data_IF_189584310947
#
_entry.id   IF_189584310947
#
_cell.length_a   1.000
_cell.length_b   1.000
_cell.length_c   1.000
_cell.angle_alpha   90.00
_cell.angle_beta   90.00
_cell.angle_gamma   90.00
#
_symmetry.space_group_name_H-M   'P 1'
#
loop_
_entity.id
_entity.type
_entity.pdbx_description
1 polymer ?
#
# COMPACT_ATOMS: atom_id res chain seq x y z
N UNK A 1 27.85 -0.84 -53.38
CA UNK A 1 28.10 0.61 -52.78
C UNK A 1 27.39 1.79 -53.13
N UNK A 2 27.64 2.10 -54.49
CA UNK A 2 27.39 2.98 -55.73
C UNK A 2 25.69 3.26 -55.42
N UNK A 3 25.52 2.44 -55.51
CA UNK A 3 23.74 2.62 -55.58
C UNK A 3 23.26 3.21 -54.70
N UNK A 4 23.52 3.55 -52.93
CA UNK A 4 23.98 3.91 -51.81
C UNK A 4 23.90 5.14 -51.92
N UNK A 5 25.17 5.47 -52.36
CA UNK A 5 25.83 7.07 -52.44
C UNK A 5 24.62 7.87 -53.08
N UNK A 6 24.36 7.34 -54.27
CA UNK A 6 23.48 8.35 -55.84
C UNK A 6 22.34 8.24 -54.97
N UNK A 7 21.67 7.15 -54.06
CA UNK A 7 20.47 7.14 -53.42
C UNK A 7 20.52 8.62 -52.15
N UNK A 8 21.51 8.73 -51.83
CA UNK A 8 21.56 9.53 -50.33
C UNK A 8 22.00 11.21 -51.31
N UNK A 9 22.74 11.45 -52.68
CA UNK A 9 22.74 12.50 -53.14
C UNK A 9 21.33 13.06 -53.95
N UNK A 10 20.20 12.25 -53.72
CA UNK A 10 19.00 12.31 -54.23
C UNK A 10 18.17 12.65 -53.22
N UNK A 11 18.78 12.43 -52.17
CA UNK A 11 17.76 12.85 -50.88
C UNK A 11 18.09 13.97 -50.24
N UNK A 12 19.11 14.78 -50.64
CA UNK A 12 19.73 16.24 -50.05
C UNK A 12 20.05 17.09 -51.93
N UNK A 13 19.41 18.02 -52.41
CA UNK A 13 19.13 18.79 -53.22
C UNK A 13 20.65 19.26 -52.81
N UNK A 14 20.45 20.10 -51.97
CA UNK A 14 21.62 21.38 -51.58
C UNK A 14 23.12 20.57 -51.48
N UNK A 15 23.48 19.32 -51.19
CA UNK A 15 24.53 18.69 -51.13
C UNK A 15 24.88 18.92 -52.76
N UNK A 16 23.76 18.30 -53.86
CA UNK A 16 24.53 18.50 -54.98
C UNK A 16 24.94 19.61 -56.04
N UNK A 17 24.10 20.64 -55.47
CA UNK A 17 23.96 22.02 -55.28
C UNK A 17 25.80 22.54 -54.87
N UNK A 18 25.92 22.15 -53.97
CA UNK A 18 27.41 22.58 -53.49
C UNK A 18 28.81 22.06 -54.07
N UNK A 19 28.48 20.76 -54.44
CA UNK A 19 29.72 20.17 -55.10
C UNK A 19 29.50 20.66 -56.61
N UNK A 20 28.27 20.34 -57.19
CA UNK A 20 28.12 21.11 -58.42
C UNK A 20 28.81 22.25 -58.85
N UNK A 21 28.60 23.38 -57.99
CA UNK A 21 29.47 24.66 -57.86
C UNK A 21 30.78 24.85 -57.81
N UNK A 22 31.24 24.15 -57.06
CA UNK A 22 32.52 23.84 -56.52
C UNK A 22 33.22 23.43 -57.61
N UNK A 23 32.74 22.17 -58.59
CA UNK A 23 33.35 21.55 -59.91
C UNK A 23 33.34 22.42 -60.96
N UNK A 24 32.64 23.51 -60.72
CA UNK A 24 32.04 24.79 -61.71
C UNK A 24 33.40 25.80 -61.69
N UNK A 25 33.03 26.00 -60.38
CA UNK A 25 34.53 27.09 -59.89
C UNK A 25 35.82 26.51 -60.37
N UNK A 26 36.11 25.03 -60.27
CA UNK A 26 37.17 24.28 -60.97
C UNK A 26 37.35 24.63 -62.42
N UNK A 27 36.30 24.14 -63.34
CA UNK A 27 36.18 24.37 -64.50
C UNK A 27 36.74 25.18 -65.48
N UNK A 28 36.20 26.90 -64.52
CA UNK A 28 36.24 27.64 -64.75
C UNK A 28 37.80 28.65 -64.99
N UNK A 29 38.30 28.30 -63.66
CA UNK A 29 39.84 28.38 -63.49
C UNK A 29 40.84 27.52 -63.99
N UNK A 30 40.67 26.58 -64.28
CA UNK A 30 41.26 25.76 -65.11
C UNK A 30 41.04 26.13 -66.28
N UNK A 31 39.74 26.35 -66.90
CA UNK A 31 40.17 27.43 -68.64
C UNK A 31 40.17 28.38 -68.63
N UNK A 32 40.26 29.22 -67.46
CA UNK A 32 40.81 30.60 -67.68
C UNK A 32 42.36 30.74 -67.58
N UNK A 33 42.99 29.44 -66.79
CA UNK A 33 44.65 29.36 -66.94
C UNK A 33 45.00 29.08 -68.03
N UNK A 34 44.06 27.96 -68.86
CA UNK A 34 44.64 26.99 -70.16
C UNK A 34 43.98 28.46 -71.19
N UNK A 35 43.37 29.05 -71.14
CA UNK A 35 43.72 29.88 -72.19
C UNK A 35 44.36 31.56 -72.04
N UNK A 36 44.98 31.86 -70.49
CA UNK A 36 45.83 32.54 -70.69
C UNK A 36 47.06 32.60 -70.90
N UNK A 37 47.79 31.08 -70.94
CA UNK A 37 49.14 30.49 -70.51
C UNK A 37 49.73 30.11 -71.35
N UNK A 38 48.42 29.62 -72.61
CA UNK A 38 48.76 28.41 -73.92
C UNK A 38 49.44 26.94 -73.23
N UNK A 39 49.45 26.54 -74.21
CA UNK A 39 49.59 24.43 -73.87
C UNK A 39 51.12 24.29 -73.27
N UNK A 40 51.84 25.28 -73.04
CA UNK A 40 53.25 24.98 -72.56
C UNK A 40 54.28 26.06 -72.01
N UNK A 41 54.28 27.01 -71.16
CA UNK A 41 54.96 27.62 -70.58
C UNK A 41 56.33 26.88 -69.93
N UNK A 42 57.32 27.88 -70.94
CA UNK A 42 58.78 27.36 -70.13
C UNK A 42 59.34 28.16 -69.20
N UNK A 43 58.49 28.68 -68.65
CA UNK A 43 59.19 29.53 -67.09
C UNK A 43 58.51 28.99 -65.83
N UNK A 44 59.43 28.84 -65.21
CA UNK A 44 59.48 28.14 -63.82
C UNK A 44 58.53 29.22 -63.12
N UNK A 45 58.46 30.35 -63.26
CA UNK A 45 57.25 31.06 -62.24
C UNK A 45 55.86 30.84 -62.78
N UNK A 46 55.95 30.30 -63.98
CA UNK A 46 54.29 29.96 -64.09
C UNK A 46 53.82 28.64 -63.63
N UNK A 47 55.12 27.78 -63.28
CA UNK A 47 54.54 26.64 -62.62
C UNK A 47 54.17 26.43 -61.45
N UNK A 48 55.07 27.60 -60.50
CA UNK A 48 54.94 28.06 -58.82
C UNK A 48 53.68 28.64 -58.67
N UNK A 49 53.20 29.48 -59.83
CA UNK A 49 51.33 29.82 -59.55
C UNK A 49 50.60 28.92 -59.71
N UNK A 50 51.06 28.54 -60.56
CA UNK A 50 50.39 26.95 -60.89
C UNK A 50 50.09 25.77 -59.75
N UNK A 51 51.12 25.72 -59.23
CA UNK A 51 51.07 25.02 -57.94
C UNK A 51 50.36 25.55 -56.81
N UNK A 52 50.55 26.75 -56.26
CA UNK A 52 49.91 27.52 -55.52
C UNK A 52 48.51 27.93 -55.90
N UNK A 53 48.05 27.94 -57.27
CA UNK A 53 46.40 27.71 -57.70
C UNK A 53 45.89 26.64 -57.32
N UNK A 54 46.49 25.51 -57.53
CA UNK A 54 45.82 24.30 -57.66
C UNK A 54 46.10 23.65 -55.64
N UNK A 55 47.14 23.99 -55.05
CA UNK A 55 46.58 24.18 -53.71
C UNK A 55 45.75 24.61 -53.06
N UNK A 56 45.39 26.01 -53.64
CA UNK A 56 44.04 26.67 -53.28
C UNK A 56 43.11 26.12 -53.87
N UNK A 57 42.38 25.73 -54.82
CA UNK A 57 41.36 24.65 -55.58
C UNK A 57 41.56 22.95 -54.37
N UNK A 58 42.27 22.51 -54.20
CA UNK A 58 42.10 21.37 -53.25
C UNK A 58 42.11 21.87 -51.92
N UNK A 59 42.37 22.86 -51.47
CA UNK A 59 42.18 23.41 -49.95
C UNK A 59 40.35 23.86 -50.06
N UNK A 60 40.20 24.48 -50.63
CA UNK A 60 38.92 24.81 -51.18
C UNK A 60 37.71 23.63 -51.43
N UNK A 61 38.37 22.59 -51.78
CA UNK A 61 37.47 21.01 -52.19
C UNK A 61 37.76 20.81 -51.11
N UNK A 62 38.37 20.70 -50.12
CA UNK A 62 38.74 20.04 -48.79
C UNK A 62 38.05 20.67 -47.81
N UNK A 63 37.56 22.12 -47.96
CA UNK A 63 36.78 22.69 -47.06
C UNK A 63 35.19 22.64 -46.90
N UNK A 64 35.19 22.87 -48.62
CA UNK A 64 34.00 22.47 -49.02
C UNK A 64 33.13 20.99 -48.43
N UNK A 65 34.35 20.08 -48.74
CA UNK A 65 33.61 18.52 -48.38
C UNK A 65 33.41 18.66 -47.07
N UNK A 66 34.35 19.36 -45.98
CA UNK A 66 34.12 18.97 -44.64
C UNK A 66 33.26 20.22 -43.88
N UNK A 67 32.41 21.09 -44.75
CA UNK A 67 31.46 21.72 -44.44
C UNK A 67 30.08 20.68 -44.96
N UNK A 68 30.49 20.10 -45.82
CA UNK A 68 29.30 18.81 -46.27
C UNK A 68 29.05 18.04 -45.76
N UNK A 69 30.41 17.52 -45.23
CA UNK A 69 30.31 16.29 -43.73
C UNK A 69 29.42 16.78 -42.31
N UNK A 70 29.79 18.18 -42.34
CA UNK A 70 29.46 18.68 -41.03
C UNK A 70 27.82 18.61 -41.23
N UNK A 71 27.45 19.28 -42.33
CA UNK A 71 26.03 19.40 -42.27
C UNK A 71 25.28 18.45 -42.31
N UNK A 72 25.73 17.30 -43.01
CA UNK A 72 24.74 16.00 -43.38
C UNK A 72 25.01 15.02 -41.91
N UNK A 73 26.10 15.20 -40.97
CA UNK A 73 26.00 14.98 -39.62
C UNK A 73 24.77 15.81 -38.78
N UNK A 74 24.94 16.15 -39.27
CA UNK A 74 23.96 17.43 -38.28
C UNK A 74 22.18 17.15 -38.54
N UNK A 75 22.69 16.67 -39.92
CA UNK A 75 21.25 16.36 -40.45
C UNK A 75 21.01 14.95 -39.93
N UNK A 76 21.42 13.94 -39.81
CA UNK A 76 21.54 12.20 -39.55
C UNK A 76 21.17 12.85 -37.93
N UNK A 77 21.99 13.79 -37.10
CA UNK A 77 21.93 13.90 -35.94
C UNK A 77 20.15 14.21 -35.37
N UNK A 78 19.77 15.04 -35.94
CA UNK A 78 18.37 15.75 -35.99
C UNK A 78 17.39 14.60 -36.07
N UNK A 79 17.43 13.47 -37.27
CA UNK A 79 16.49 12.70 -37.49
C UNK A 79 16.64 11.75 -36.59
N UNK A 80 17.93 11.32 -36.12
CA UNK A 80 18.29 9.93 -35.25
C UNK A 80 17.43 10.63 -33.97
N UNK A 81 17.44 11.76 -33.43
CA UNK A 81 17.09 12.82 -32.60
C UNK A 81 15.66 12.27 -32.26
N UNK A 82 14.71 12.53 -33.35
CA UNK A 82 13.84 12.34 -33.55
C UNK A 82 12.86 11.48 -33.51
N UNK A 83 13.69 10.19 -33.99
CA UNK A 83 13.45 8.61 -33.67
C UNK A 83 13.82 8.18 -32.60
N UNK A 84 14.79 8.53 -32.07
CA UNK A 84 15.07 8.43 -30.30
C UNK A 84 13.93 8.87 -29.76
N UNK A 85 13.30 10.05 -29.39
CA UNK A 85 12.44 10.37 -29.23
C UNK A 85 11.24 9.79 -29.09
N UNK A 86 10.53 9.50 -30.40
CA UNK A 86 9.62 8.70 -30.35
C UNK A 86 9.59 7.15 -29.92
N UNK A 87 10.52 6.61 -29.93
CA UNK A 87 11.11 5.24 -29.22
C UNK A 87 11.01 5.18 -27.64
N UNK A 88 11.52 6.70 -27.24
CA UNK A 88 11.28 7.01 -25.73
C UNK A 88 10.19 7.13 -25.34
N UNK A 89 9.22 7.66 -25.91
CA UNK A 89 7.61 7.90 -25.76
C UNK A 89 6.97 6.67 -25.69
N UNK A 90 7.19 6.01 -26.64
CA UNK A 90 6.55 4.44 -26.69
C UNK A 90 6.90 3.30 -25.95
N UNK A 91 8.19 3.45 -25.45
CA UNK A 91 8.63 2.54 -24.21
C UNK A 91 8.27 3.49 -22.81
N UNK A 92 7.99 4.44 -22.98
CA UNK A 92 7.55 5.05 -21.50
C UNK A 92 5.80 4.73 -21.49
N UNK A 93 5.25 4.77 -22.49
CA UNK A 93 3.58 4.12 -23.09
C UNK A 93 3.68 2.82 -22.17
N UNK A 94 4.72 1.34 -22.92
CA UNK A 94 4.32 0.59 -22.93
C UNK A 94 4.88 0.18 -21.25
N UNK A 95 6.07 0.66 -20.71
CA UNK A 95 5.94 0.58 -18.94
C UNK A 95 5.38 1.23 -18.40
N UNK A 96 4.21 2.45 -18.63
CA UNK A 96 3.15 2.71 -17.77
C UNK A 96 1.82 1.31 -17.56
N UNK A 97 1.50 1.24 -18.70
CA UNK A 97 0.92 -0.44 -19.42
C UNK A 97 1.44 -1.50 -18.25
N UNK A 98 2.36 -1.86 -18.19
CA UNK A 98 3.26 -2.84 -17.97
C UNK A 98 3.18 -2.44 -16.11
N UNK A 99 3.50 -1.37 -15.84
CA UNK A 99 3.23 -1.02 -14.06
C UNK A 99 2.15 -1.31 -13.84
N UNK A 100 1.22 -0.51 -14.30
CA UNK A 100 -0.11 -0.28 -13.82
C UNK A 100 -0.33 -2.02 -14.08
N UNK A 101 -0.45 -2.81 -15.19
CA UNK A 101 -0.66 -4.06 -15.15
C UNK A 101 -0.43 -5.06 -14.07
N UNK A 102 1.01 -5.12 -13.61
CA UNK A 102 1.68 -5.54 -12.46
C UNK A 102 0.94 -5.19 -11.08
N UNK A 103 0.72 -3.93 -10.89
CA UNK A 103 -0.12 -3.09 -9.69
C UNK A 103 -1.13 -4.16 -9.74
N UNK A 104 -2.22 -4.33 -10.49
CA UNK A 104 -3.22 -4.91 -10.50
C UNK A 104 -3.33 -6.49 -10.12
N UNK A 105 -2.41 -6.46 -11.22
CA UNK A 105 -2.13 -8.20 -10.65
C UNK A 105 -1.36 -8.69 -9.10
N UNK A 106 -0.51 -8.17 -8.62
CA UNK A 106 0.09 -7.92 -7.11
C UNK A 106 -1.86 -7.65 -6.10
N UNK A 107 -2.06 -6.64 -6.73
CA UNK A 107 -3.37 -6.48 -5.76
C UNK A 107 -4.33 -8.14 -5.43
N UNK A 108 -4.41 -8.82 -6.22
CA UNK A 108 -5.12 -10.36 -6.62
C UNK A 108 -4.29 -11.07 -5.79
N UNK A 109 -2.93 -11.21 -5.62
CA UNK A 109 -2.02 -11.79 -5.02
C UNK A 109 -2.24 -11.10 -3.59
N UNK A 110 -2.57 -10.05 -3.36
CA UNK A 110 -2.48 -10.08 -1.52
C UNK A 110 -4.11 -10.31 -1.58
N UNK A 111 -4.85 -10.24 -2.46
CA UNK A 111 -6.56 -11.01 -1.91
C UNK A 111 -5.87 -12.22 -1.26
N UNK A 112 -5.51 -12.85 -2.52
CA UNK A 112 -5.35 -14.53 -2.41
C UNK A 112 -4.16 -15.20 -0.91
N UNK A 113 -3.13 -14.17 -0.87
CA UNK A 113 -2.99 -14.18 0.31
C UNK A 113 -3.33 -14.11 1.69
N UNK A 114 -4.48 -13.48 1.85
CA UNK A 114 -5.08 -13.60 2.77
C UNK A 114 -6.11 -14.20 2.48
N UNK A 115 -6.58 -15.08 2.05
CA UNK A 115 -8.08 -16.13 2.27
C UNK A 115 -8.78 -15.37 1.60
N UNK A 116 -9.05 -14.33 0.68
CA UNK A 116 -10.19 -13.74 -0.12
C UNK A 116 -10.81 -13.49 0.93
N UNK A 117 -10.28 -12.96 2.39
CA UNK A 117 -11.05 -12.72 3.06
C UNK A 117 -11.49 -10.89 2.96
N UNK A 118 -10.43 -10.36 1.82
CA UNK A 118 -10.83 -8.85 1.71
C UNK A 118 -10.72 -8.66 -0.03
N UNK A 119 -11.58 -7.58 -0.49
CA UNK A 119 -11.55 -7.10 -1.35
C UNK A 119 -10.98 -5.59 -1.89
N UNK A 120 -10.34 -5.33 -2.60
CA UNK A 120 -9.88 -4.12 -3.27
C UNK A 120 -10.71 -3.07 -3.71
N UNK A 121 -11.20 -2.18 -3.29
CA UNK A 121 -12.33 -0.82 -3.55
C UNK A 121 -11.61 0.08 -4.63
N UNK A 122 -11.71 -0.65 -6.40
CA UNK A 122 -11.35 0.60 -7.67
C UNK A 122 -9.79 0.42 -7.48
N UNK A 123 -9.46 -0.49 -7.54
CA UNK A 123 -8.28 -0.66 -7.74
C UNK A 123 -7.14 0.19 -8.70
N UNK A 124 -7.85 0.77 -10.05
CA UNK A 124 -7.48 1.62 -10.81
C UNK A 124 -7.39 2.92 -9.64
N UNK A 125 -8.15 3.45 -9.18
CA UNK A 125 -8.31 4.61 -8.21
C UNK A 125 -7.39 4.64 -7.58
N UNK A 126 -7.05 3.25 -6.62
CA UNK A 126 -5.70 3.05 -5.72
C UNK A 126 -4.47 3.41 -6.31
N UNK A 127 -4.30 2.71 -7.45
CA UNK A 127 -3.14 3.00 -8.57
C UNK A 127 -2.67 3.94 -8.24
N UNK A 128 -3.68 5.27 -8.99
CA UNK A 128 -3.56 6.84 -9.63
C UNK A 128 -3.16 7.17 -7.75
N UNK A 129 -3.85 7.11 -6.84
CA UNK A 129 -3.26 7.61 -5.86
C UNK A 129 -2.29 7.46 -5.42
N UNK A 130 -1.62 5.90 -5.22
CA UNK A 130 -0.17 5.35 -5.01
C UNK A 130 0.82 6.79 -5.77
N UNK A 131 0.57 6.68 -6.99
CA UNK A 131 1.56 7.26 -8.46
C UNK A 131 0.66 8.48 -8.96
N UNK A 132 0.61 9.41 -8.35
CA UNK A 132 -0.33 10.35 -8.53
C UNK A 132 0.24 10.94 -10.22
N UNK A 133 1.91 10.87 -10.70
CA UNK A 133 2.48 11.62 -11.54
C UNK A 133 2.39 10.42 -12.97
N UNK A 134 2.03 8.87 -12.60
CA UNK A 134 1.52 8.25 -13.31
C UNK A 134 1.15 8.44 -14.50
N UNK A 135 1.32 8.60 -15.61
CA UNK A 135 0.31 8.83 -16.88
C UNK A 135 0.96 8.01 -18.04
N UNK A 136 0.65 7.97 -19.45
CA UNK A 136 0.83 7.41 -20.41
C UNK A 136 2.46 8.17 -21.05
N UNK A 137 2.93 9.44 -20.28
CA UNK A 137 3.55 10.22 -20.83
C UNK A 137 4.99 9.85 -19.38
N UNK A 138 4.53 9.98 -18.70
CA UNK A 138 5.45 9.60 -17.65
C UNK A 138 5.11 8.29 -16.66
N UNK A 139 6.38 7.69 -16.12
CA UNK A 139 6.27 6.68 -15.44
C UNK A 139 7.36 6.21 -14.10
N UNK A 140 7.09 6.56 -12.91
CA UNK A 140 8.13 6.28 -12.06
C UNK A 140 7.77 4.93 -11.46
N UNK A 141 8.48 4.34 -10.68
CA UNK A 141 8.56 3.46 -10.39
C UNK A 141 8.68 3.14 -8.21
N UNK A 142 8.77 4.58 -7.98
CA UNK A 142 9.19 4.87 -6.77
C UNK A 142 8.53 6.41 -6.42
N UNK A 143 8.02 6.42 -5.32
CA UNK A 143 7.20 7.04 -4.67
C UNK A 143 7.65 7.52 -3.50
N UNK A 144 8.05 8.87 -3.03
CA UNK A 144 8.61 8.93 -1.71
C UNK A 144 7.29 9.53 -0.67
N UNK A 145 7.66 8.66 0.47
CA UNK A 145 6.83 9.03 1.67
C UNK A 145 7.16 10.47 2.33
N UNK A 146 5.87 11.39 2.15
CA UNK A 146 6.02 12.76 2.58
C UNK A 146 5.24 13.14 4.32
N UNK A 147 5.87 14.02 5.03
CA UNK A 147 5.06 14.42 6.10
C UNK A 147 4.25 15.54 6.12
N UNK A 148 2.87 15.62 6.47
CA UNK A 148 2.23 16.68 7.17
C UNK A 148 1.65 17.05 6.26
N UNK A 149 1.41 18.54 5.95
CA UNK A 149 0.64 19.46 4.63
C UNK A 149 1.04 18.65 3.39
N UNK A 150 1.90 18.31 2.74
CA UNK A 150 2.41 17.89 1.58
C UNK A 150 1.60 16.37 1.23
N UNK A 151 1.35 15.73 2.54
CA UNK A 151 0.30 14.16 1.82
C UNK A 151 -1.18 14.59 1.54
N UNK A 152 -1.49 13.66 0.72
CA UNK A 152 -2.40 13.48 -0.05
C UNK A 152 -3.62 12.95 0.29
N UNK A 153 -4.92 12.88 0.58
CA UNK A 153 -5.75 12.23 1.43
C UNK A 153 -5.90 10.85 0.34
N UNK A 154 -6.02 9.50 0.55
CA UNK A 154 -5.67 8.41 0.81
C UNK A 154 -4.64 8.09 -0.56
N UNK A 155 -2.91 8.83 -0.22
CA UNK A 155 -1.66 8.85 -0.73
C UNK A 155 -1.05 7.26 -0.06
N UNK A 156 0.11 7.62 -0.72
CA UNK A 156 0.83 6.29 0.35
C UNK A 156 1.38 6.92 1.63
N UNK A 157 1.70 8.39 1.44
CA UNK A 157 2.11 9.30 2.94
C UNK A 157 0.88 9.32 3.93
N UNK A 158 -0.55 9.09 3.69
CA UNK A 158 -1.47 9.22 4.49
C UNK A 158 -1.77 7.79 4.92
N UNK A 159 -1.68 6.35 3.67
CA UNK A 159 -1.44 5.34 4.35
C UNK A 159 -1.06 5.02 5.51
N UNK A 160 0.69 5.54 5.01
CA UNK A 160 1.52 5.30 6.30
C UNK A 160 1.44 5.73 7.35
N UNK A 161 1.41 7.29 7.50
CA UNK A 161 1.38 7.91 8.47
C UNK A 161 -0.55 7.56 9.46
N UNK A 162 -1.14 6.93 8.66
CA UNK A 162 -2.64 5.84 9.32
C UNK A 162 -2.29 5.04 10.23
N UNK A 163 -0.94 4.43 9.69
CA UNK A 163 -0.47 2.65 10.41
C UNK A 163 0.23 3.46 11.14
N UNK A 164 1.04 4.38 11.75
CA UNK A 164 2.30 5.09 12.71
C UNK A 164 1.49 5.77 13.40
N UNK A 165 0.13 5.89 13.76
CA UNK A 165 -0.80 6.78 14.30
C UNK A 165 -1.39 5.57 15.04
N UNK A 166 -1.89 4.28 14.53
CA UNK A 166 -2.32 2.94 14.60
C UNK A 166 -1.69 2.63 15.47
N UNK A 167 -0.04 2.34 15.28
CA UNK A 167 0.73 1.72 16.27
C UNK A 167 0.77 2.17 17.40
N UNK A 168 0.86 3.91 17.32
CA UNK A 168 1.14 5.09 18.43
C UNK A 168 -0.51 4.32 19.52
N UNK A 169 -1.38 4.19 18.89
CA UNK A 169 -2.24 3.71 19.70
C UNK A 169 -2.60 2.58 20.35
N UNK A 170 -2.14 1.56 20.18
CA UNK A 170 -1.59 0.13 19.87
C UNK A 170 -0.62 -0.04 21.44
N UNK A 171 0.30 1.41 21.22
CA UNK A 171 1.49 1.15 22.70
C UNK A 171 1.13 1.82 23.43
N UNK A 172 -0.04 2.19 23.90
CA UNK A 172 -0.58 2.50 25.10
C UNK A 172 -0.28 1.71 26.54
N UNK A 173 -0.17 1.67 27.19
CA UNK A 173 0.10 0.63 28.50
C UNK A 173 -0.90 0.43 29.63
N UNK A 174 -2.03 1.30 29.25
CA UNK A 174 -3.43 1.43 30.16
C UNK A 174 -4.25 1.63 28.98
N UNK A 175 -5.26 0.63 28.95
CA UNK A 175 -6.51 0.78 28.18
C UNK A 175 -7.93 0.96 29.27
N UNK A 176 -8.49 2.72 29.26
CA UNK A 176 -9.87 2.47 29.37
C UNK A 176 -10.52 2.68 28.16
N UNK A 177 -11.79 2.67 28.52
CA UNK A 177 -12.64 2.54 27.45
C UNK A 177 -13.06 3.88 26.22
N UNK A 178 -12.56 4.98 27.00
CA UNK A 178 -11.94 6.21 25.86
C UNK A 178 -10.97 6.04 24.84
N UNK A 179 -10.01 5.26 25.24
CA UNK A 179 -8.80 4.83 24.47
C UNK A 179 -9.56 3.66 23.48
N UNK A 180 -10.16 3.19 23.81
CA UNK A 180 -10.73 1.87 23.07
C UNK A 180 -11.41 2.67 21.86
N UNK A 181 -12.50 3.67 22.33
CA UNK A 181 -13.46 4.09 21.10
C UNK A 181 -12.04 5.23 20.00
N UNK A 182 -11.29 5.41 20.49
CA UNK A 182 -10.21 6.43 19.92
C UNK A 182 -9.45 5.43 18.43
N UNK A 183 -9.19 4.07 19.32
CA UNK A 183 -8.57 2.89 18.62
C UNK A 183 -9.54 2.54 17.51
N UNK A 184 -10.71 2.51 17.63
CA UNK A 184 -12.08 1.81 16.86
C UNK A 184 -12.05 3.19 16.10
N UNK A 185 -12.30 4.15 16.23
CA UNK A 185 -12.40 5.04 14.94
C UNK A 185 -11.34 5.36 14.19
N UNK A 186 -10.36 5.20 14.54
CA UNK A 186 -8.73 5.31 13.69
C UNK A 186 -8.88 3.75 12.86
N UNK A 187 -9.58 2.77 13.59
CA UNK A 187 -9.30 1.23 12.71
C UNK A 187 -10.84 1.29 11.85
N UNK A 188 -11.72 2.20 11.89
CA UNK A 188 -12.74 2.15 10.95
C UNK A 188 -12.38 2.81 9.72
N UNK A 189 -11.48 3.77 10.06
CA UNK A 189 -10.64 4.63 8.74
C UNK A 189 -9.87 4.23 8.13
N UNK A 190 -9.45 3.04 8.12
CA UNK A 190 -7.62 2.22 7.56
C UNK A 190 -8.33 1.76 6.46
N UNK A 191 -9.90 0.91 5.86
CA UNK A 191 -9.64 0.63 4.95
C UNK A 191 -10.32 1.81 3.91
N UNK A 192 -10.70 2.94 4.27
CA UNK A 192 -10.63 3.85 3.51
C UNK A 192 -9.49 4.14 2.69
N UNK A 193 -8.76 4.48 3.82
CA UNK A 193 -7.29 4.66 3.17
C UNK A 193 -6.27 4.00 2.48
N UNK A 194 -6.24 2.66 2.86
CA UNK A 194 -5.82 1.37 2.03
C UNK A 194 -6.63 1.12 0.84
N UNK A 195 -7.74 1.71 0.64
CA UNK A 195 -8.67 1.02 -0.16
C UNK A 195 -9.16 -0.33 -0.24
N UNK A 196 -9.72 -0.79 0.92
CA UNK A 196 -9.93 -2.19 0.78
C UNK A 196 -11.79 -2.43 1.74
N UNK A 197 -12.41 -3.32 1.20
CA UNK A 197 -13.40 -4.06 2.32
C UNK A 197 -13.59 -5.48 2.82
N UNK A 198 -13.87 -5.91 3.79
CA UNK A 198 -13.88 -7.32 4.34
C UNK A 198 -14.93 -8.15 3.54
N UNK A 199 -14.94 -9.16 2.97
CA UNK A 199 -15.83 -9.90 2.29
C UNK A 199 -16.13 -11.34 2.95
N UNK A 200 -15.24 -11.61 4.44
CA UNK A 200 -15.77 -12.76 5.08
C UNK A 200 -17.33 -12.82 5.72
N UNK A 201 -17.30 -14.11 5.87
CA UNK A 201 -18.89 -14.28 6.29
C UNK A 201 -18.97 -13.90 8.03
N UNK A 202 -19.90 -13.08 8.56
CA UNK A 202 -19.68 -12.73 10.02
C UNK A 202 -19.39 -13.60 11.09
N UNK A 203 -18.77 -12.77 12.29
CA UNK A 203 -18.64 -13.85 13.23
C UNK A 203 -19.39 -13.08 14.59
N UNK A 204 -19.22 -13.64 15.48
CA UNK A 204 -19.54 -13.01 17.07
C UNK A 204 -18.47 -12.36 17.10
N UNK A 205 -18.70 -10.86 17.66
CA UNK A 205 -18.30 -9.49 18.01
C UNK A 205 -17.32 -9.06 17.01
N UNK A 206 -18.02 -9.61 15.70
CA UNK A 206 -17.29 -8.99 14.40
C UNK A 206 -18.05 -7.32 14.69
N UNK A 207 -17.37 -6.08 14.19
CA UNK A 207 -17.88 -4.43 13.93
C UNK A 207 -18.42 -4.84 12.49
N UNK A 208 -19.81 -4.33 12.62
CA UNK A 208 -20.56 -3.76 11.79
C UNK A 208 -21.22 -2.45 11.57
N UNK A 209 -20.90 -1.60 10.78
CA UNK A 209 -21.21 -0.60 10.40
C UNK A 209 -22.43 -0.34 9.26
N UNK A 210 -23.28 0.07 9.95
CA UNK A 210 -24.62 0.42 8.96
C UNK A 210 -24.83 -1.41 8.15
N UNK A 211 -24.60 -2.04 9.10
CA UNK A 211 -25.33 -3.71 8.80
C UNK A 211 -24.31 -4.10 7.99
N UNK A 212 -22.87 -3.45 7.55
CA UNK A 212 -21.63 -4.29 6.74
C UNK A 212 -20.45 -4.49 7.81
N UNK A 213 -20.17 -5.63 8.28
CA UNK A 213 -19.24 -5.81 8.21
C UNK A 213 -17.37 -5.37 7.90
N UNK A 214 -16.96 -5.20 9.31
CA UNK A 214 -15.57 -4.28 8.57
C UNK A 214 -14.48 -5.20 8.72
N UNK A 215 -14.75 -6.78 9.79
CA UNK A 215 -13.19 -7.54 9.78
C UNK A 215 -13.06 -7.35 10.97
N UNK A 216 -13.28 -5.99 11.98
CA UNK A 216 -12.70 -6.02 13.43
C UNK A 216 -13.83 -7.01 14.12
N UNK A 217 -12.94 -7.43 14.70
CA UNK A 217 -13.52 -8.01 16.24
C UNK A 217 -13.47 -7.79 17.90
N UNK A 218 -13.94 -7.57 18.40
CA UNK A 218 -13.31 -7.17 19.26
C UNK A 218 -13.50 -7.80 20.83
N UNK A 219 -12.88 -9.15 20.43
CA UNK A 219 -12.02 -10.17 21.45
C UNK A 219 -10.94 -10.10 20.54
N UNK A 220 -10.20 -10.16 19.42
CA UNK A 220 -9.25 -9.83 19.28
C UNK A 220 -9.01 -9.08 17.65
N UNK A 221 -8.42 -8.02 17.75
CA UNK A 221 -7.95 -7.34 16.69
C UNK A 221 -6.66 -7.78 15.47
N UNK A 222 -6.04 -8.73 16.30
CA UNK A 222 -4.81 -9.19 15.76
C UNK A 222 -4.96 -9.44 14.01
N UNK A 223 -6.17 -10.36 13.84
CA UNK A 223 -5.86 -10.27 12.64
C UNK A 223 -6.65 -9.38 11.09
N UNK A 224 -6.79 -8.49 12.30
CA UNK A 224 -6.95 -7.09 10.99
C UNK A 224 -5.87 -6.22 11.10
N UNK A 225 -5.30 -6.26 11.99
CA UNK A 225 -3.80 -5.73 12.27
C UNK A 225 -2.68 -5.97 11.70
N UNK A 226 -2.81 -7.81 11.12
CA UNK A 226 -2.19 -8.30 10.59
C UNK A 226 -2.29 -7.71 8.61
N UNK A 227 -3.37 -7.91 8.78
CA UNK A 227 -4.26 -7.53 7.22
C UNK A 227 -3.55 -6.09 6.83
N UNK A 228 -4.13 -5.14 7.42
CA UNK A 228 -3.73 -3.86 7.30
C UNK A 228 -2.05 -3.69 6.76
N UNK A 229 -1.36 -4.45 7.55
CA UNK A 229 0.02 -4.30 7.62
C UNK A 229 0.92 -5.46 6.68
N UNK A 230 -0.09 -6.48 6.18
CA UNK A 230 0.64 -6.99 5.02
C UNK A 230 0.32 -5.81 3.83
N UNK A 231 -1.24 -5.81 3.55
CA UNK A 231 -1.56 -4.52 2.48
C UNK A 231 -0.68 -3.47 2.53
N UNK A 232 -0.42 -2.82 3.44
CA UNK A 232 0.50 -1.41 3.59
C UNK A 232 1.92 -1.88 3.13
N UNK A 233 2.57 -3.23 3.77
CA UNK A 233 4.03 -3.26 3.41
C UNK A 233 4.01 -3.80 1.57
N UNK A 234 2.85 -4.40 1.08
CA UNK A 234 2.85 -4.30 0.12
C UNK A 234 2.95 -3.60 -1.03
N UNK A 235 2.72 -2.52 -0.88
CA UNK A 235 2.57 -0.91 -1.22
C UNK A 235 3.69 -0.17 -1.17
N UNK A 236 4.40 -0.45 0.31
CA UNK A 236 5.87 0.17 0.53
C UNK A 236 6.51 -0.35 -0.30
N UNK A 237 7.07 -1.96 -0.40
CA UNK A 237 7.89 -2.55 -1.05
C UNK A 237 7.59 -2.66 -2.59
N UNK A 238 6.32 -2.30 -3.36
CA UNK A 238 6.18 -1.89 -4.55
C UNK A 238 6.77 -0.86 -5.14
N UNK A 239 6.37 0.14 -4.13
CA UNK A 239 6.94 1.96 -4.53
C UNK A 239 8.69 1.67 -4.30
N UNK A 240 9.14 0.93 -3.72
CA UNK A 240 10.51 0.67 -3.39
C UNK A 240 11.25 1.85 -2.03
N UNK A 241 9.93 1.55 -0.88
CA UNK A 241 10.25 2.02 0.56
C UNK A 241 10.48 0.35 1.18
N UNK A 242 10.64 1.15 2.52
CA UNK A 242 11.19 0.12 3.20
C UNK A 242 10.01 -0.50 3.84
N UNK A 243 9.88 -1.73 4.13
CA UNK A 243 8.67 -2.67 5.05
C UNK A 243 8.24 -1.78 6.28
N UNK A 244 7.31 -1.63 7.05
CA UNK A 244 7.27 -1.68 8.41
C UNK A 244 7.08 -2.77 9.16
N UNK A 245 7.69 -2.73 10.50
CA UNK A 245 7.76 -3.83 11.38
C UNK A 245 6.26 -3.83 11.51
N UNK A 246 5.81 -5.64 11.87
CA UNK A 246 4.90 -6.38 12.65
C UNK A 246 4.53 -5.97 13.95
N UNK A 247 3.51 -5.32 13.79
CA UNK A 247 2.36 -5.21 15.46
C UNK A 247 1.71 -5.76 16.05
N UNK A 248 1.72 -7.26 15.55
CA UNK A 248 0.58 -8.03 16.03
C UNK A 248 0.75 -8.72 17.56
N UNK A 249 1.68 -8.10 18.10
CA UNK A 249 1.84 -8.51 19.28
C UNK A 249 1.41 -7.46 20.37
N UNK A 250 1.16 -5.95 19.57
CA UNK A 250 0.47 -4.91 20.38
C UNK A 250 -0.86 -5.07 20.44
N UNK A 251 -1.73 -6.26 19.53
CA UNK A 251 -2.86 -6.35 19.83
C UNK A 251 -3.54 -7.33 21.15
N UNK A 252 -2.35 -8.17 21.49
CA UNK A 252 -3.00 -9.47 21.92
C UNK A 252 -3.06 -9.20 23.96
N UNK A 253 -2.98 -7.95 23.64
CA UNK A 253 -3.38 -7.67 24.98
C UNK A 253 -4.72 -8.07 25.63
N UNK A 254 -4.83 -8.13 27.16
CA UNK A 254 -6.31 -8.76 28.15
C UNK A 254 -6.62 -7.32 28.12
N UNK A 255 -6.05 -5.96 28.66
CA UNK A 255 -6.49 -4.73 28.91
C UNK A 255 -6.94 -4.28 27.74
N UNK A 256 -6.49 -4.31 26.41
CA UNK A 256 -7.15 -4.03 25.55
C UNK A 256 -8.41 -4.25 24.86
N UNK A 257 -8.25 -5.96 25.23
CA UNK A 257 -9.62 -6.52 24.71
C UNK A 257 -10.58 -6.10 25.88
N UNK A 258 -10.42 -5.83 26.69
CA UNK A 258 -11.29 -5.33 27.99
C UNK A 258 -12.16 -4.43 27.86
N UNK A 259 -11.13 -3.40 27.51
CA UNK A 259 -11.54 -2.02 27.38
C UNK A 259 -12.17 -2.12 25.56
N UNK A 260 -12.03 -2.85 24.70
CA UNK A 260 -12.93 -3.11 23.49
C UNK A 260 -14.18 -3.72 23.87
N UNK A 261 -14.30 -4.81 24.71
CA UNK A 261 -15.78 -5.01 25.03
C UNK A 261 -16.55 -4.53 26.48
N UNK A 262 -15.91 -3.77 26.84
CA UNK A 262 -16.62 -2.67 27.54
C UNK A 262 -17.09 -1.63 26.68
N UNK A 263 -16.95 -0.91 25.76
CA UNK A 263 -16.99 0.06 24.82
C UNK A 263 -18.27 -0.28 24.18
N UNK A 264 -18.58 -1.58 24.06
CA UNK A 264 -19.68 -1.53 23.73
C UNK A 264 -20.91 -2.89 24.35
N UNK A 265 -20.93 -2.74 26.20
CA UNK A 265 -21.37 -3.18 26.71
C UNK A 265 -22.64 -1.92 27.52
N UNK A 266 -22.10 -0.66 26.88
CA UNK A 266 -23.08 0.56 27.64
C UNK A 266 -24.40 0.77 26.95
N UNK A 267 -25.53 0.40 27.98
CA UNK A 267 -27.26 0.75 27.67
C UNK A 267 -27.02 1.89 26.89
N UNK A 268 -26.32 2.68 26.34
CA UNK A 268 -26.42 3.99 25.38
C UNK A 268 -26.64 3.30 23.72
N UNK A 269 -27.65 4.01 23.47
CA UNK A 269 -27.65 3.41 22.14
C UNK A 269 -26.09 3.55 21.11
N UNK A 270 -26.42 2.58 20.28
CA UNK A 270 -24.75 2.62 19.63
C UNK A 270 -24.71 3.75 18.63
N UNK A 271 -23.14 4.34 19.13
CA UNK A 271 -23.02 5.49 18.77
C UNK A 271 -22.55 5.36 17.37
N UNK A 272 -23.31 5.89 16.28
CA UNK A 272 -23.65 6.02 14.45
C UNK A 272 -23.76 4.89 14.03
N UNK A 273 -24.72 3.80 14.69
CA UNK A 273 -24.53 2.62 13.60
C UNK A 273 -23.66 1.52 13.43
N UNK A 274 -22.64 1.44 14.74
CA UNK A 274 -21.87 1.49 14.93
C UNK A 274 -21.68 -0.19 15.71
N UNK A 275 -22.22 -1.51 15.32
CA UNK A 275 -23.00 -2.39 16.50
C UNK A 275 -21.37 -3.65 16.25
N UNK A 276 -21.30 -4.46 17.34
CA UNK A 276 -20.80 -5.62 17.17
C UNK A 276 -22.42 -6.26 16.43
N UNK A 277 -22.01 -7.33 15.96
CA UNK A 277 -22.54 -8.96 15.53
C UNK A 277 -22.92 -9.50 16.71
N UNK A 278 -24.21 -9.96 17.51
CA UNK A 278 -24.47 -10.68 18.22
C UNK A 278 -25.11 -12.07 17.65
N UNK A 279 -24.91 -13.06 17.34
CA UNK A 279 -25.40 -14.10 17.26
C UNK A 279 -25.93 -15.12 18.32
N UNK A 280 -25.35 -14.93 19.32
CA UNK A 280 -25.06 -15.80 20.40
C UNK A 280 -25.89 -14.95 21.76
N UNK A 281 -27.13 -15.11 22.30
CA UNK A 281 -27.79 -14.46 23.79
C UNK A 281 -26.49 -14.50 24.67
N UNK A 282 -26.29 -15.63 24.89
CA UNK A 282 -25.15 -16.29 26.14
C UNK A 282 -24.11 -14.75 26.66
N UNK A 283 -23.27 -15.19 25.06
CA UNK A 283 -21.90 -14.35 25.33
C UNK A 283 -22.07 -12.93 25.03
N UNK A 284 -23.28 -11.94 25.18
CA UNK A 284 -23.50 -10.64 25.93
C UNK A 284 -23.40 -11.06 27.50
N UNK A 285 -24.32 -11.76 28.46
CA UNK A 285 -24.18 -12.38 29.52
C UNK A 285 -22.86 -12.41 30.13
N UNK A 286 -21.88 -13.48 29.75
CA UNK A 286 -20.64 -13.97 29.89
C UNK A 286 -19.99 -12.44 29.97
N UNK A 287 -19.92 -11.68 29.21
CA UNK A 287 -18.94 -10.40 29.20
C UNK A 287 -19.28 -10.03 30.35
N UNK A 288 -20.53 -9.43 30.70
CA UNK A 288 -21.17 -8.77 32.07
C UNK A 288 -20.70 -9.81 33.32
N UNK A 289 -20.56 -11.01 33.20
CA UNK A 289 -20.50 -11.79 34.31
C UNK A 289 -18.62 -11.54 34.35
N UNK A 290 -17.93 -11.70 33.22
CA UNK A 290 -16.73 -11.78 32.97
C UNK A 290 -15.85 -10.48 33.62
N UNK A 291 -16.69 -9.00 33.24
CA UNK A 291 -16.20 -7.78 34.01
C UNK A 291 -16.73 -7.59 35.78
N UNK A 292 -18.03 -8.26 35.98
CA UNK A 292 -18.04 -8.17 37.31
C UNK A 292 -17.37 -9.30 38.33
N UNK A 293 -16.71 -10.63 37.48
CA UNK A 293 -15.86 -11.32 38.25
C UNK A 293 -14.60 -10.63 38.12
N UNK A 294 -14.26 -9.91 36.87
CA UNK A 294 -12.92 -9.10 37.42
C UNK A 294 -12.63 -8.54 38.95
N UNK A 295 -13.83 -7.82 38.90
CA UNK A 295 -14.16 -6.89 39.85
C UNK A 295 -14.08 -7.44 41.29
N UNK A 296 -14.60 -8.43 41.13
CA UNK A 296 -14.72 -9.58 42.58
C UNK A 296 -13.61 -9.80 43.11
N UNK A 297 -13.12 -8.78 44.60
CA UNK A 297 -12.40 -8.96 45.51
C UNK A 297 -12.65 -9.58 46.67
N UNK A 298 -11.93 -10.32 47.70
CA UNK A 298 -12.16 -10.59 48.89
C UNK A 298 -12.01 -9.43 50.00
N UNK A 299 -12.30 -9.32 51.00
CA UNK A 299 -11.72 -8.18 51.61
C UNK A 299 -10.16 -7.94 52.16
N UNK A 300 -9.34 -8.78 51.76
CA UNK A 300 -8.35 -8.24 51.36
C UNK A 300 -7.71 -7.62 49.97
N UNK A 301 -8.62 -7.84 48.90
CA UNK A 301 -8.49 -7.23 47.61
C UNK A 301 -7.99 -8.23 46.40
N UNK A 302 -7.51 -9.89 47.35
CA UNK A 302 -7.58 -10.79 46.18
C UNK A 302 -8.48 -11.27 45.12
N UNK A 303 -8.35 -11.50 44.44
CA UNK A 303 -9.30 -12.14 43.64
C UNK A 303 -10.34 -12.88 43.36
N UNK A 304 -11.87 -12.94 43.95
CA UNK A 304 -12.50 -14.44 44.09
C UNK A 304 -13.00 -14.95 42.43
N UNK A 305 -13.38 -16.05 42.49
CA UNK A 305 -13.81 -17.24 41.51
C UNK A 305 -12.71 -16.95 40.66
N UNK A 306 -11.77 -17.68 41.22
CA UNK A 306 -10.16 -17.63 39.77
C UNK A 306 -10.59 -18.83 38.90
N UNK A 307 -11.72 -19.72 38.75
CA UNK A 307 -11.76 -21.05 37.97
C UNK A 307 -12.43 -19.90 36.87
N UNK A 308 -13.81 -19.74 37.40
CA UNK A 308 -14.27 -19.01 36.34
C UNK A 308 -13.40 -17.56 35.83
N UNK A 309 -12.55 -16.79 36.08
CA UNK A 309 -11.59 -15.71 35.64
C UNK A 309 -11.02 -16.33 34.53
N UNK A 310 -10.68 -16.78 34.99
CA UNK A 310 -9.68 -17.97 34.18
C UNK A 310 -9.91 -18.70 32.70
N UNK A 311 -11.34 -19.08 33.09
CA UNK A 311 -12.42 -19.95 32.31
C UNK A 311 -12.37 -18.52 31.35
N UNK A 312 -13.34 -18.01 31.50
CA UNK A 312 -13.67 -16.85 30.57
C UNK A 312 -12.32 -16.26 29.95
N UNK A 313 -11.25 -15.70 30.39
CA UNK A 313 -10.24 -15.14 29.79
C UNK A 313 -10.05 -15.64 28.54
N UNK A 314 -9.86 -17.32 28.99
CA UNK A 314 -9.67 -18.07 27.91
C UNK A 314 -10.97 -18.31 26.43
N UNK A 315 -11.77 -18.52 27.33
CA UNK A 315 -13.25 -18.54 26.40
C UNK A 315 -13.53 -17.41 25.37
N UNK A 316 -13.13 -15.81 25.86
CA UNK A 316 -12.94 -14.67 25.23
C UNK A 316 -12.04 -14.43 24.63
N UNK A 317 -11.07 -15.02 24.24
CA UNK A 317 -9.35 -14.86 23.97
C UNK A 317 -9.15 -14.65 22.68
N UNK A 318 -10.56 -14.77 21.52
CA UNK A 318 -10.25 -15.28 20.14
C UNK A 318 -11.57 -15.43 19.38
N UNK A 319 -11.86 -14.59 18.25
CA UNK A 319 -12.46 -14.92 17.61
C UNK A 319 -13.30 -16.50 17.16
N UNK A 320 -12.06 -16.95 17.46
CA UNK A 320 -12.21 -18.49 17.17
C UNK A 320 -12.81 -19.22 18.76
N UNK A 321 -12.20 -18.82 19.84
CA UNK A 321 -12.54 -19.44 20.98
C UNK A 321 -14.11 -19.09 21.52
N UNK A 322 -14.31 -17.58 21.19
CA UNK A 322 -15.70 -17.50 21.60
C UNK A 322 -17.20 -18.26 20.24
N UNK A 323 -16.11 -18.62 18.63
CA UNK A 323 -17.02 -19.06 18.11
C UNK A 323 -17.37 -20.71 18.51
N UNK A 324 -16.79 -21.16 19.61
CA UNK A 324 -16.82 -22.56 19.93
C UNK A 324 -17.84 -23.32 20.77
N UNK A 325 -18.16 -21.43 21.61
CA UNK A 325 -19.22 -21.49 22.02
C UNK A 325 -20.81 -21.49 21.54
N UNK A 326 -20.36 -22.13 20.23
CA UNK A 326 -21.75 -22.45 19.72
C UNK A 326 -22.61 -23.71 19.91
N UNK A 327 -21.51 -24.81 20.90
CA UNK A 327 -22.44 -25.68 21.75
C UNK A 327 -22.40 -25.33 23.17
N UNK A 328 -23.99 -25.59 22.60
CA UNK A 328 -25.06 -25.68 24.28
C UNK A 328 -24.46 -26.51 25.42
N UNK A 329 -24.44 -27.46 25.49
CA UNK A 329 -23.82 -28.77 26.09
C UNK A 329 -22.35 -28.35 26.76
N UNK A 330 -21.26 -27.32 26.04
CA UNK A 330 -20.07 -26.62 26.34
C UNK A 330 -20.42 -25.47 27.65
N UNK A 331 -21.56 -25.01 27.11
CA UNK A 331 -22.22 -23.83 27.76
C UNK A 331 -22.70 -23.76 28.88
N UNK A 332 -23.39 -24.87 29.23
CA UNK A 332 -24.16 -25.62 30.15
C UNK A 332 -23.42 -26.18 31.15
N UNK A 333 -21.85 -26.52 30.95
CA UNK A 333 -21.12 -27.39 31.85
C UNK A 333 -20.03 -26.36 32.78
N UNK A 334 -19.61 -25.08 31.33
CA UNK A 334 -19.11 -24.05 31.92
C UNK A 334 -20.23 -22.99 33.33
N UNK A 335 -20.90 -23.14 32.73
CA UNK A 335 -22.19 -22.53 33.57
C UNK A 335 -21.98 -22.92 35.25
N UNK A 336 -22.25 -24.23 35.11
CA UNK A 336 -22.54 -25.27 36.27
C UNK A 336 -21.59 -25.24 36.99
N UNK A 337 -19.99 -25.33 36.36
CA UNK A 337 -18.73 -24.69 37.44
C UNK A 337 -18.68 -23.94 37.72
N UNK A 338 -19.11 -22.99 37.20
CA UNK A 338 -19.37 -21.12 38.38
C UNK A 338 -20.23 -21.10 39.19
N UNK A 339 -21.14 -22.03 38.99
CA UNK A 339 -21.91 -22.33 39.94
C UNK A 339 -21.29 -23.29 40.74
N UNK A 340 -20.35 -24.12 41.01
CA UNK A 340 -20.18 -24.88 41.93
C UNK A 340 -19.17 -23.99 42.82
N UNK A 341 -18.11 -23.17 42.04
CA UNK A 341 -16.91 -22.18 42.54
C UNK A 341 -18.32 -21.49 43.61
N UNK A 342 -18.81 -20.78 42.70
CA UNK A 342 -19.91 -19.89 43.98
C UNK A 342 -20.05 -20.18 44.85
N UNK A 343 -20.84 -21.59 45.05
CA UNK A 343 -21.20 -22.50 46.21
C UNK A 343 -19.91 -22.94 47.10
N UNK A 344 -18.65 -23.51 46.62
CA UNK A 344 -17.64 -23.37 47.40
C UNK A 344 -17.59 -22.05 48.12
N UNK A 345 -17.18 -21.15 47.57
CA UNK A 345 -17.11 -19.49 48.12
C UNK A 345 -18.31 -19.26 49.29
N UNK A 346 -19.21 -19.77 48.82
CA UNK A 346 -20.38 -19.19 49.86
C UNK A 346 -19.85 -20.20 51.06
N UNK A 347 -19.95 -21.51 50.93
CA UNK A 347 -19.51 -22.30 51.83
C UNK A 347 -18.61 -21.90 53.06
N UNK A 348 -17.24 -21.80 52.10
CA UNK A 348 -16.02 -21.25 52.95
C UNK A 348 -16.32 -20.32 53.53
N UNK A 349 -16.86 -18.69 53.29
CA UNK A 349 -17.24 -17.82 54.28
C UNK A 349 -17.90 -17.48 55.48
N UNK A 350 -17.52 -16.57 55.99
CA UNK A 350 -18.22 -16.63 57.27
C UNK A 350 -19.62 -15.60 56.89
N UNK A 351 -21.21 -16.38 58.40
CA UNK A 351 -22.05 -15.15 57.81
C UNK A 351 -21.89 -14.27 57.88
N UNK A 352 -22.84 -13.34 57.06
CA UNK A 352 -22.47 -12.14 56.94
C UNK A 352 -21.45 -11.26 56.53
N UNK A 353 -20.27 -12.16 55.72
CA UNK A 353 -19.07 -11.25 55.23
C UNK A 353 -19.52 -11.09 53.88
N UNK A 354 -18.42 -10.19 53.28
CA UNK A 354 -18.17 -9.88 52.42
C UNK A 354 -18.39 -10.46 50.87
N UNK A 355 -17.66 -11.67 51.48
CA UNK A 355 -17.10 -12.75 50.28
C UNK A 355 -18.31 -13.44 49.87
N UNK A 356 -19.39 -14.03 50.94
CA UNK A 356 -20.67 -14.37 51.36
C UNK A 356 -21.69 -13.56 50.59
N UNK A 357 -21.49 -12.67 50.34
CA UNK A 357 -22.42 -11.65 49.49
C UNK A 357 -22.24 -11.66 48.56
N UNK A 358 -20.52 -11.59 48.04
CA UNK A 358 -20.33 -11.71 46.42
C UNK A 358 -20.68 -13.32 46.09
N UNK A 359 -20.71 -14.17 46.55
CA UNK A 359 -20.92 -15.14 45.97
C UNK A 359 -22.56 -15.68 46.02
N UNK A 360 -23.17 -14.91 47.18
CA UNK A 360 -24.76 -15.08 46.35
C UNK A 360 -25.00 -14.42 45.40
N UNK A 361 -24.30 -13.35 45.04
CA UNK A 361 -24.46 -12.17 43.58
C UNK A 361 -24.02 -12.83 42.56
N UNK A 362 -22.78 -13.64 42.89
CA UNK A 362 -22.48 -14.23 41.50
C UNK A 362 -23.33 -15.64 41.01
N UNK A 363 -23.90 -15.94 42.07
CA UNK A 363 -24.80 -17.21 41.96
C UNK A 363 -26.12 -16.37 41.25
N UNK A 364 -27.17 -15.61 41.92
CA UNK A 364 -28.13 -14.77 41.53
C UNK A 364 -27.71 -14.54 39.81
N UNK A 365 -26.15 -13.97 39.45
CA UNK A 365 -26.11 -13.57 37.38
C UNK A 365 -26.32 -15.19 36.79
N UNK A 366 -25.51 -16.37 37.31
CA UNK A 366 -25.13 -17.38 36.61
C UNK A 366 -26.88 -17.95 36.76
N UNK A 367 -27.93 -17.84 37.47
CA UNK A 367 -29.33 -18.82 37.77
C UNK A 367 -30.20 -18.81 36.55
N UNK A 368 -29.96 -17.13 35.98
CA UNK A 368 -31.14 -16.88 35.20
C UNK A 368 -30.25 -17.47 33.56
N UNK A 369 -29.03 -17.15 33.59
CA UNK A 369 -28.44 -18.01 32.38
C UNK A 369 -28.66 -19.40 32.10
N UNK A 370 -28.52 -20.23 33.41
CA UNK A 370 -28.80 -21.21 33.43
C UNK A 370 -29.75 -21.94 33.03
N UNK A 371 -30.72 -21.08 33.27
CA UNK A 371 -32.28 -21.37 33.45
C UNK A 371 -32.91 -21.15 31.51
N UNK A 372 -32.27 -20.13 31.13
CA UNK A 372 -32.26 -20.08 29.74
C UNK A 372 -31.68 -21.11 28.96
N UNK A 373 -30.64 -21.89 28.85
CA UNK A 373 -30.00 -22.75 28.61
C UNK A 373 -30.42 -23.89 28.75
N UNK A 374 -31.43 -24.28 29.66
CA UNK A 374 -32.01 -25.70 29.49
C UNK A 374 -33.26 -25.63 29.10
N UNK A 375 -34.24 -24.50 28.86
CA UNK A 375 -34.94 -24.39 28.37
C UNK A 375 -34.66 -24.38 26.60
#
# INVERSE_FOLDING_TARGET
MHRKIWKSIGEYPWISALIGVGFLVIVAIFTTYALSLGPRSHEHAAWSSFGSMLAGVFTFFGSTATIATLLFLNAQFKEQQKVTSKQIEAMTFEQYLNHRKLFLERLKEIEESLDNKIKFKNPDKLYHNIFPQNSPLECSFRVQIVSGELAKVDDLSDMFSSFVQMKKLLKNKSWIPADADNLIKHLILMPNSLSFFHVEEDFEGDLALDGKNLGINIYSIDEYINRVTVVLNAFLVFTGNHPVESVNHLSESAELRKALILNFQSQLPPKHSLVPIRKYPIIFSLERIHHWVDQAKDAVGQRMFLDAWQTMNTALSSKLCVNSFKDKAKQISMIKEFMMEADRAYKGSLPNSHERSLANEFRAKLEPILQGLQS
#
